data_IF_370727166675
#
_entry.id   IF_370727166675
#
_cell.length_a   1.000
_cell.length_b   1.000
_cell.length_c   1.000
_cell.angle_alpha   90.00
_cell.angle_beta   90.00
_cell.angle_gamma   90.00
#
_symmetry.space_group_name_H-M   'P 1'
#
loop_
_entity.id
_entity.type
_entity.pdbx_description
1 polymer ?
#
# COMPACT_ATOMS: atom_id res chain seq x y z
N UNK A 1 -43.93 -21.80 2.08
CA UNK A 1 -43.07 -21.17 2.73
C UNK A 1 -41.45 -22.01 2.31
N UNK A 2 -41.64 -23.09 2.02
CA UNK A 2 -40.84 -24.10 1.46
C UNK A 2 -39.53 -22.92 0.01
N UNK A 3 -40.39 -22.44 -0.89
CA UNK A 3 -39.90 -21.83 -2.39
C UNK A 3 -39.21 -20.89 -1.78
N UNK A 4 -39.75 -19.85 -1.22
CA UNK A 4 -39.00 -18.99 -0.85
C UNK A 4 -37.53 -19.37 -0.21
N UNK A 5 -37.47 -19.87 0.99
CA UNK A 5 -36.60 -19.93 1.57
C UNK A 5 -35.01 -20.34 0.44
N UNK A 6 -35.86 -21.24 -0.20
CA UNK A 6 -35.35 -21.67 -1.65
C UNK A 6 -34.59 -20.92 -2.74
N UNK A 7 -35.10 -20.31 -2.95
CA UNK A 7 -35.41 -18.96 -4.04
C UNK A 7 -34.46 -17.78 -3.78
N UNK A 8 -34.64 -17.51 -1.73
CA UNK A 8 -33.35 -16.36 -1.56
C UNK A 8 -32.30 -17.05 -1.15
N UNK A 9 -32.14 -18.70 -0.92
CA UNK A 9 -30.96 -18.98 -1.08
C UNK A 9 -30.17 -19.05 -2.15
N UNK A 10 -30.32 -19.38 -3.58
CA UNK A 10 -30.22 -19.22 -4.69
C UNK A 10 -29.47 -18.05 -5.31
N UNK A 11 -30.69 -17.08 -4.85
CA UNK A 11 -30.35 -15.93 -4.79
C UNK A 11 -28.88 -14.71 -4.59
N UNK A 12 -28.63 -15.43 -3.04
CA UNK A 12 -27.48 -15.11 -2.60
C UNK A 12 -26.27 -15.47 -2.72
N UNK A 13 -26.42 -17.05 -3.45
CA UNK A 13 -25.15 -18.18 -4.18
C UNK A 13 -24.66 -17.14 -5.30
N UNK A 14 -25.85 -16.80 -5.92
CA UNK A 14 -25.42 -16.11 -7.54
C UNK A 14 -24.66 -14.50 -7.17
N UNK A 15 -24.77 -13.51 -6.14
CA UNK A 15 -24.40 -12.65 -5.75
C UNK A 15 -22.89 -12.91 -5.33
N UNK A 16 -22.97 -13.94 -4.53
CA UNK A 16 -21.76 -13.99 -3.69
C UNK A 16 -20.43 -14.81 -5.10
N UNK A 17 -20.80 -15.31 -5.80
CA UNK A 17 -20.62 -15.95 -7.12
C UNK A 17 -20.07 -15.16 -8.17
N UNK A 18 -20.85 -13.36 -8.31
CA UNK A 18 -20.56 -12.21 -9.37
C UNK A 18 -19.67 -12.11 -8.39
N UNK A 19 -19.61 -11.40 -7.29
CA UNK A 19 -18.65 -11.09 -6.37
C UNK A 19 -17.20 -11.22 -6.56
N UNK A 20 -17.18 -12.56 -6.33
CA UNK A 20 -16.12 -13.27 -6.16
C UNK A 20 -15.40 -13.77 -7.52
N UNK A 21 -16.40 -13.12 -8.84
CA UNK A 21 -15.66 -13.07 -10.12
C UNK A 21 -15.06 -11.84 -10.18
N UNK A 22 -15.67 -10.68 -9.86
CA UNK A 22 -15.26 -9.08 -10.18
C UNK A 22 -13.56 -9.09 -9.18
N UNK A 23 -14.02 -9.41 -8.03
CA UNK A 23 -12.64 -9.39 -7.36
C UNK A 23 -11.39 -10.11 -7.87
N UNK A 24 -11.76 -11.62 -8.77
CA UNK A 24 -11.18 -12.24 -9.38
C UNK A 24 -10.02 -11.64 -10.56
N UNK A 25 -10.82 -10.94 -11.35
CA UNK A 25 -10.82 -10.11 -12.08
C UNK A 25 -9.77 -8.93 -11.87
N UNK A 26 -10.13 -8.07 -10.85
CA UNK A 26 -9.60 -6.94 -10.20
C UNK A 26 -8.12 -7.51 -9.75
N UNK A 27 -7.90 -8.39 -9.30
CA UNK A 27 -6.80 -9.15 -8.56
C UNK A 27 -5.96 -9.81 -9.66
N UNK A 28 -6.48 -10.53 -10.99
CA UNK A 28 -5.35 -10.48 -11.48
C UNK A 28 -4.49 -9.30 -12.44
N UNK A 29 -5.67 -8.18 -12.95
CA UNK A 29 -5.46 -6.96 -13.24
C UNK A 29 -4.20 -6.13 -12.53
N UNK A 30 -4.43 -6.33 -11.23
CA UNK A 30 -3.42 -6.01 -10.29
C UNK A 30 -2.56 -6.72 -10.17
N UNK A 31 -2.31 -7.85 -10.19
CA UNK A 31 -0.71 -8.95 -10.06
C UNK A 31 -0.49 -8.45 -11.04
N UNK A 32 -1.17 -8.02 -12.62
CA UNK A 32 -0.10 -7.99 -13.79
C UNK A 32 0.34 -6.39 -13.74
N UNK A 33 -0.39 -5.30 -13.22
CA UNK A 33 0.09 -4.21 -12.83
C UNK A 33 1.66 -4.26 -11.89
N UNK A 34 1.20 -4.64 -10.53
CA UNK A 34 2.50 -5.50 -9.93
C UNK A 34 3.76 -5.83 -10.29
N UNK A 35 3.47 -6.78 -11.02
CA UNK A 35 4.20 -7.19 -11.55
C UNK A 35 5.45 -6.21 -12.63
N UNK A 36 5.16 -5.46 -13.60
CA UNK A 36 5.41 -4.38 -14.17
C UNK A 36 6.00 -3.67 -13.28
N UNK A 37 5.29 -3.35 -12.27
CA UNK A 37 5.89 -1.96 -11.18
C UNK A 37 7.02 -2.54 -9.93
N UNK A 38 7.37 -3.65 -9.86
CA UNK A 38 7.95 -4.64 -9.09
C UNK A 38 9.57 -4.81 -10.20
N UNK A 39 9.40 -4.90 -11.65
CA UNK A 39 10.73 -4.87 -12.51
C UNK A 39 11.35 -3.65 -12.58
N UNK A 40 10.38 -2.45 -12.28
CA UNK A 40 10.38 -0.75 -12.25
C UNK A 40 10.82 -0.67 -11.30
N UNK A 41 10.87 -1.04 -10.18
CA UNK A 41 11.69 -0.79 -9.05
C UNK A 41 13.23 -1.57 -9.03
N UNK A 42 13.16 -2.62 -9.66
CA UNK A 42 14.30 -2.72 -9.84
C UNK A 42 15.12 -1.96 -10.35
N UNK A 43 14.86 -1.94 -11.54
CA UNK A 43 15.74 -1.38 -12.28
C UNK A 43 15.87 -0.17 -12.48
N UNK A 44 15.07 1.34 -11.08
CA UNK A 44 15.39 2.20 -10.91
C UNK A 44 16.57 1.67 -9.41
N UNK A 45 16.44 1.27 -8.95
CA UNK A 45 17.45 0.89 -8.01
C UNK A 45 18.90 0.62 -8.78
N UNK A 46 19.15 -0.20 -9.60
CA UNK A 46 20.24 -0.13 -10.44
C UNK A 46 20.38 1.06 -11.00
N UNK A 47 19.66 1.68 -11.52
CA UNK A 47 20.18 3.18 -12.32
C UNK A 47 20.94 4.14 -10.62
N UNK A 48 20.15 3.72 -9.99
CA UNK A 48 21.09 4.42 -8.39
C UNK A 48 22.15 4.44 -7.78
N UNK A 49 22.24 3.12 -8.39
CA UNK A 49 23.53 2.38 -7.48
C UNK A 49 24.67 2.77 -8.77
N UNK A 50 23.97 3.02 -10.00
CA UNK A 50 25.05 3.56 -11.08
C UNK A 50 25.52 4.82 -10.96
N UNK A 51 24.47 5.74 -10.47
CA UNK A 51 24.86 7.02 -10.42
C UNK A 51 25.11 7.46 -9.18
N UNK A 52 25.39 6.90 -8.26
CA UNK A 52 25.75 7.21 -7.36
C UNK A 52 26.78 6.54 -6.18
N UNK A 53 28.16 6.83 -5.45
CA UNK A 53 28.81 6.21 -5.20
C UNK A 53 27.83 5.06 -3.75
N UNK A 54 28.37 4.01 -3.58
CA UNK A 54 27.47 3.33 -2.32
C UNK A 54 27.34 4.14 -1.10
N UNK A 55 28.30 4.89 -0.61
CA UNK A 55 28.73 5.83 0.85
C UNK A 55 27.56 6.92 0.71
N UNK A 56 27.49 7.26 -0.22
CA UNK A 56 25.47 7.92 0.20
C UNK A 56 24.32 7.51 0.59
N UNK A 57 24.63 7.91 1.83
CA UNK A 57 23.27 7.70 3.00
C UNK A 57 21.83 7.72 1.86
N UNK A 58 21.99 8.83 1.11
CA UNK A 58 20.46 8.90 0.70
C UNK A 58 20.33 7.92 -0.78
N UNK A 59 21.10 7.29 -1.33
CA UNK A 59 21.01 6.18 -1.89
C UNK A 59 20.80 5.17 -1.92
N UNK A 60 21.29 4.86 -0.31
CA UNK A 60 20.99 3.92 0.19
C UNK A 60 19.46 3.64 1.19
N UNK A 61 18.78 4.74 1.31
CA UNK A 61 17.42 4.72 1.82
C UNK A 61 16.74 4.91 0.92
N UNK A 62 17.19 5.67 -0.43
CA UNK A 62 15.99 5.49 -1.72
C UNK A 62 15.92 4.09 -2.35
N UNK A 63 16.92 3.45 -2.55
CA UNK A 63 17.31 1.58 -2.50
C UNK A 63 16.19 0.63 -1.83
N UNK A 64 16.94 1.35 -0.32
CA UNK A 64 15.80 0.74 0.52
C UNK A 64 13.99 0.99 0.65
N UNK A 65 13.87 2.28 0.34
CA UNK A 65 12.58 2.30 0.36
C UNK A 65 11.63 1.63 -0.86
N UNK A 66 12.51 1.68 -2.10
CA UNK A 66 11.74 1.55 -2.82
C UNK A 66 11.37 0.19 -3.06
N UNK A 67 12.25 -0.54 -2.59
CA UNK A 67 12.38 -2.10 -2.53
C UNK A 67 11.29 -2.38 -2.00
N UNK A 68 11.60 -2.26 -0.21
CA UNK A 68 11.14 -2.33 0.68
C UNK A 68 9.66 -2.05 1.01
N UNK A 69 8.86 -1.37 -0.12
CA UNK A 69 7.59 -0.45 -0.71
C UNK A 69 7.25 -2.04 -1.83
N UNK A 70 8.10 -2.11 -2.48
CA UNK A 70 7.73 -3.33 -3.51
C UNK A 70 7.20 -4.16 -3.06
N UNK A 71 8.36 -4.88 -2.41
CA UNK A 71 8.04 -6.50 -1.34
C UNK A 71 6.57 -6.28 -0.64
N UNK A 72 6.77 -5.12 0.57
CA UNK A 72 5.19 -5.13 1.13
C UNK A 72 4.36 -5.18 0.06
N UNK A 73 4.10 -4.25 -0.94
CA UNK A 73 3.12 -4.70 -1.85
C UNK A 73 2.57 -5.86 -2.18
N UNK A 74 3.45 -6.69 -2.53
CA UNK A 74 3.65 -8.23 -2.71
C UNK A 74 3.04 -8.84 -2.20
N UNK A 75 2.89 -8.66 -0.75
CA UNK A 75 2.53 -9.65 0.67
C UNK A 75 1.44 -8.97 0.49
N UNK A 76 0.65 -7.43 0.42
CA UNK A 76 -0.56 -7.01 0.75
C UNK A 76 -1.31 -7.73 -0.29
N UNK A 77 -0.98 -7.93 -1.78
CA UNK A 77 -1.68 -8.51 -2.56
C UNK A 77 -2.48 -9.81 -2.00
N UNK A 78 -1.37 -10.62 -2.18
CA UNK A 78 -1.35 -11.50 -1.69
C UNK A 78 -2.34 -11.86 -0.53
N UNK A 79 -1.96 -11.69 0.61
CA UNK A 79 -2.84 -11.38 2.06
C UNK A 79 -4.43 -11.07 1.52
N UNK A 80 -4.75 -9.79 0.31
CA UNK A 80 -5.85 -9.68 -0.30
C UNK A 80 -6.75 -10.90 -0.91
N UNK A 81 -5.55 -11.63 -1.88
CA UNK A 81 -6.04 -13.13 -2.76
C UNK A 81 -5.90 -14.16 -1.38
N UNK A 82 -5.63 -14.54 -0.35
CA UNK A 82 -6.12 -15.11 0.68
C UNK A 82 -7.46 -14.57 1.58
N UNK A 83 -7.79 -13.22 1.27
CA UNK A 83 -8.88 -13.11 2.29
C UNK A 83 -8.50 -12.62 3.44
N UNK A 84 -7.18 -12.33 4.01
CA UNK A 84 -6.68 -12.08 4.95
C UNK A 84 -6.74 -10.47 5.28
N UNK A 85 -7.59 -9.76 5.46
CA UNK A 85 -8.21 -8.31 5.41
C UNK A 85 -6.70 -7.63 6.72
N UNK A 86 -7.41 -8.41 7.69
CA UNK A 86 -5.95 -7.55 8.85
C UNK A 86 -4.91 -7.54 8.21
N UNK A 87 -4.15 -8.49 7.84
CA UNK A 87 -2.73 -8.44 7.34
C UNK A 87 -2.65 -7.65 6.00
N UNK A 88 -3.43 -7.33 5.12
CA UNK A 88 -3.49 -6.38 3.85
C UNK A 88 -3.80 -4.63 4.75
N UNK A 89 -4.20 -4.78 5.50
CA UNK A 89 -5.07 -3.35 6.61
C UNK A 89 -3.20 -2.84 7.59
N UNK A 90 -2.63 -3.99 7.52
CA UNK A 90 -1.66 -3.89 8.44
C UNK A 90 -0.56 -3.12 7.57
N UNK A 91 -0.23 -4.01 6.39
CA UNK A 91 0.54 -3.76 5.41
C UNK A 91 0.23 -2.29 4.40
N UNK A 92 -1.10 -1.91 4.53
CA UNK A 92 -1.51 -0.85 3.52
C UNK A 92 -1.12 0.69 4.58
N UNK A 93 -1.05 0.17 6.00
CA UNK A 93 -0.61 1.65 6.82
C UNK A 93 0.84 1.80 6.45
N UNK A 94 1.33 0.64 6.58
CA UNK A 94 3.03 1.01 6.86
C UNK A 94 3.62 1.13 5.39
N UNK A 95 2.83 0.67 4.28
CA UNK A 95 3.29 1.21 3.04
C UNK A 95 3.05 3.16 2.84
N UNK A 96 1.81 2.92 2.99
CA UNK A 96 1.31 4.90 3.36
C UNK A 96 2.05 5.36 3.80
N UNK A 97 2.63 4.78 5.01
CA UNK A 97 3.81 6.14 5.95
C UNK A 97 4.91 5.51 5.37
N UNK A 98 5.48 4.93 4.65
CA UNK A 98 6.70 4.48 3.48
C UNK A 98 7.06 5.95 2.70
N UNK A 99 5.54 5.99 2.02
CA UNK A 99 5.20 7.01 1.19
C UNK A 99 5.28 8.30 1.98
N UNK A 100 5.03 8.66 2.57
CA UNK A 100 5.26 10.16 3.36
C UNK A 100 6.50 10.07 4.08
N UNK A 101 6.94 9.03 4.49
CA UNK A 101 8.10 9.27 4.74
C UNK A 101 9.76 9.33 3.76
N UNK A 102 9.44 9.06 2.69
CA UNK A 102 10.25 8.92 1.35
C UNK A 102 10.17 10.30 0.58
N UNK A 103 8.94 10.83 0.71
CA UNK A 103 8.77 12.24 0.48
C UNK A 103 9.58 13.35 1.26
N UNK A 104 9.41 13.24 2.65
CA UNK A 104 10.15 13.89 3.95
C UNK A 104 11.70 13.98 3.56
N UNK A 105 12.04 13.08 3.39
CA UNK A 105 13.29 12.54 3.54
C UNK A 105 14.54 13.36 1.94
N UNK A 106 13.41 13.09 1.08
CA UNK A 106 13.74 14.03 -0.16
C UNK A 106 13.83 15.75 -0.01
N UNK A 107 12.80 15.59 0.37
CA UNK A 107 12.64 17.35 1.39
C UNK A 107 13.51 17.96 2.14
N UNK A 108 14.30 17.12 3.11
CA UNK A 108 14.86 17.24 4.69
C UNK A 108 16.51 17.03 4.47
N UNK A 109 17.31 17.17 3.20
CA UNK A 109 18.75 16.53 3.32
C UNK A 109 19.29 16.94 4.49
N UNK A 110 19.23 17.76 5.22
CA UNK A 110 19.96 18.40 6.50
C UNK A 110 19.58 16.96 7.37
N UNK A 111 18.72 16.41 7.93
CA UNK A 111 18.19 15.48 8.86
C UNK A 111 18.53 13.84 8.43
N UNK A 112 19.38 13.36 7.34
CA UNK A 112 19.63 12.09 7.24
C UNK A 112 19.97 11.18 8.40
N UNK A 113 20.90 11.12 8.93
CA UNK A 113 21.00 10.43 10.09
C UNK A 113 19.54 10.08 10.94
N UNK A 114 18.94 10.51 11.31
CA UNK A 114 17.55 10.83 11.72
C UNK A 114 16.35 9.78 10.86
N UNK A 115 16.53 10.11 9.55
CA UNK A 115 15.90 9.63 8.47
C UNK A 115 16.17 8.35 8.24
N UNK A 116 17.47 7.84 8.60
CA UNK A 116 17.93 6.41 8.19
C UNK A 116 17.45 5.47 9.09
N UNK A 117 17.60 5.76 10.71
CA UNK A 117 16.67 5.27 11.50
C UNK A 117 15.53 4.82 11.38
N UNK A 118 14.74 6.23 10.64
CA UNK A 118 13.38 5.98 10.58
C UNK A 118 12.94 4.95 9.61
N UNK A 119 13.55 5.02 8.24
CA UNK A 119 13.42 4.42 6.84
C UNK A 119 13.14 2.64 7.48
N UNK A 120 14.61 2.76 8.08
CA UNK A 120 14.95 1.06 8.51
C UNK A 120 13.42 0.88 9.51
N UNK A 121 13.48 1.24 10.55
CA UNK A 121 12.29 1.50 11.35
C UNK A 121 10.84 0.45 10.64
N UNK A 122 10.49 1.55 9.81
CA UNK A 122 9.40 1.56 9.18
C UNK A 122 8.61 -0.31 8.56
N UNK A 123 10.26 -0.59 7.76
CA UNK A 123 9.69 -1.69 6.88
C UNK A 123 10.11 -2.89 8.17
N UNK A 124 11.01 -2.66 8.73
CA UNK A 124 11.20 -3.58 9.62
C UNK A 124 9.59 -3.89 11.07
N UNK A 125 9.46 -3.06 11.12
CA UNK A 125 8.05 -2.98 11.98
C UNK A 125 7.06 -3.49 11.56
N UNK A 126 6.83 -3.19 10.05
CA UNK A 126 6.05 -4.09 9.69
C UNK A 126 6.77 -5.58 9.57
N UNK A 127 7.32 -6.05 8.75
CA UNK A 127 8.10 -7.48 9.32
C UNK A 127 8.29 -8.28 10.19
N UNK A 128 8.12 -7.43 11.45
CA UNK A 128 7.71 -7.93 12.71
C UNK A 128 6.49 -8.10 13.28
N UNK A 129 5.51 -6.91 12.54
CA UNK A 129 4.31 -6.99 12.96
C UNK A 129 3.44 -8.25 12.12
N UNK A 130 4.46 -8.26 11.13
CA UNK A 130 3.46 -9.97 10.01
C UNK A 130 3.86 -11.40 10.22
N UNK A 131 4.99 -11.28 11.28
CA UNK A 131 5.09 -12.65 12.21
C UNK A 131 4.42 -12.66 13.42
N UNK A 132 4.73 -10.72 14.14
CA UNK A 132 3.60 -11.10 15.26
C UNK A 132 2.28 -10.24 15.39
N UNK A 133 1.11 -10.59 15.27
CA UNK A 133 0.13 -10.05 14.78
C UNK A 133 -0.60 -9.31 16.61
N UNK A 134 0.27 -9.57 17.27
CA UNK A 134 0.26 -8.96 18.76
C UNK A 134 0.57 -7.79 18.91
N UNK A 135 1.90 -7.07 18.08
CA UNK A 135 2.54 -6.01 17.91
C UNK A 135 1.27 -4.92 17.34
N UNK A 136 0.54 -4.61 18.39
CA UNK A 136 -1.08 -3.60 17.90
C UNK A 136 -0.58 -2.10 17.98
N UNK A 137 0.59 -1.79 18.26
CA UNK A 137 0.97 -0.67 18.22
C UNK A 137 1.98 -0.68 17.71
N UNK A 138 2.09 0.61 15.93
CA UNK A 138 3.27 0.56 15.47
C UNK A 138 3.95 1.59 17.13
N UNK A 139 5.53 1.23 17.27
CA UNK A 139 6.48 2.10 17.33
C UNK A 139 6.75 3.48 17.27
N UNK A 140 6.64 3.59 15.87
CA UNK A 140 6.65 5.07 14.99
C UNK A 140 5.27 5.49 15.38
N UNK A 141 5.75 6.76 16.10
CA UNK A 141 5.09 7.66 16.79
C UNK A 141 4.03 8.03 15.86
N UNK A 142 2.31 8.10 15.57
CA UNK A 142 1.77 8.77 15.09
C UNK A 142 1.77 10.25 14.59
N UNK A 143 1.40 11.04 15.93
CA UNK A 143 2.11 12.84 15.74
C UNK A 143 3.00 13.05 15.02
N UNK A 144 4.13 11.88 14.78
CA UNK A 144 5.25 12.37 14.00
C UNK A 144 4.91 12.14 12.24
N UNK A 145 4.18 11.05 12.24
CA UNK A 145 3.43 11.02 10.71
C UNK A 145 3.07 12.33 10.01
N UNK A 146 1.87 12.23 11.40
CA UNK A 146 1.17 13.51 10.95
C UNK A 146 1.54 15.27 10.00
N UNK A 147 2.74 15.18 11.25
CA UNK A 147 3.63 16.51 11.17
C UNK A 147 4.06 16.46 10.20
N UNK A 148 4.94 14.97 9.76
CA UNK A 148 5.58 14.93 8.34
C UNK A 148 4.81 14.70 7.06
N UNK A 149 3.90 14.58 7.07
CA UNK A 149 2.60 14.72 6.00
C UNK A 149 2.29 15.77 5.98
N UNK A 150 2.24 17.06 7.10
CA UNK A 150 1.94 18.24 6.73
C UNK A 150 3.05 19.14 6.40
N UNK A 151 4.42 18.77 6.91
CA UNK A 151 5.61 19.17 6.13
C UNK A 151 6.28 19.06 4.38
N UNK A 152 5.69 17.84 4.03
CA UNK A 152 5.49 17.71 2.81
C UNK A 152 4.12 17.76 1.70
N UNK A 153 3.26 18.58 2.30
CA UNK A 153 1.65 18.80 1.65
C UNK A 153 1.45 17.39 1.24
N UNK A 154 1.19 16.26 1.96
CA UNK A 154 0.56 14.62 1.81
C UNK A 154 -0.26 15.00 3.19
N UNK A 155 -0.59 15.96 3.50
CA UNK A 155 -1.98 15.37 4.32
C UNK A 155 -3.18 15.07 4.30
N UNK A 156 -3.55 15.19 3.21
CA UNK A 156 -4.71 14.65 2.72
C UNK A 156 -4.31 12.82 2.64
N UNK A 157 -3.55 12.57 2.33
CA UNK A 157 -2.64 11.39 2.15
C UNK A 157 -3.07 10.30 3.82
N UNK A 158 -2.18 11.52 4.77
CA UNK A 158 -2.76 10.89 5.91
C UNK A 158 -3.84 10.77 6.22
N UNK A 159 -4.77 12.12 5.88
CA UNK A 159 -6.13 11.91 6.75
C UNK A 159 -6.91 11.06 6.28
N UNK A 160 -6.98 10.84 4.88
CA UNK A 160 -8.08 10.18 4.22
C UNK A 160 -7.61 8.53 3.82
N UNK A 161 -6.22 7.85 4.25
CA UNK A 161 -5.85 6.89 4.07
C UNK A 161 -5.28 6.42 5.20
N UNK A 162 -4.17 6.89 5.67
CA UNK A 162 -3.61 6.39 6.83
C UNK A 162 -4.40 6.88 8.48
N UNK A 163 -5.34 7.94 8.74
CA UNK A 163 -6.18 7.68 9.43
C UNK A 163 -7.30 7.09 9.88
N UNK A 164 -7.96 6.65 8.67
CA UNK A 164 -9.16 6.07 8.00
C UNK A 164 -8.26 3.96 8.54
N UNK A 165 -7.44 3.75 7.82
CA UNK A 165 -6.36 2.34 8.04
C UNK A 165 -6.05 1.93 9.49
N UNK A 166 -5.84 3.24 10.51
CA UNK A 166 -5.36 3.54 11.75
C UNK A 166 -6.74 2.99 12.35
N UNK A 167 -8.20 3.59 11.80
CA UNK A 167 -9.59 3.58 12.63
C UNK A 167 -10.22 2.12 12.02
N UNK A 168 -10.19 1.95 11.38
CA UNK A 168 -10.31 0.24 10.45
C UNK A 168 -9.75 -1.11 11.08
N UNK A 169 -8.53 -0.88 11.56
CA UNK A 169 -7.40 -1.27 12.15
C UNK A 169 -7.67 -1.87 13.61
N UNK A 170 -8.60 -0.62 14.12
CA UNK A 170 -9.09 -0.56 15.86
C UNK A 170 -10.40 -1.00 15.65
N UNK A 171 -11.25 -0.50 14.73
CA UNK A 171 -13.04 -1.12 14.81
C UNK A 171 -12.93 -2.45 14.08
N UNK A 172 -12.43 -2.70 13.22
CA UNK A 172 -12.98 -3.84 12.12
C UNK A 172 -12.23 -5.68 12.89
N UNK A 173 -11.98 -5.89 13.56
CA UNK A 173 -11.81 -6.84 14.45
C UNK A 173 -12.87 -7.64 14.94
N UNK A 174 -13.63 -6.41 15.73
CA UNK A 174 -14.95 -6.32 16.18
C UNK A 174 -16.43 -6.09 15.50
N UNK A 175 -16.53 -5.76 14.24
CA UNK A 175 -18.09 -5.05 13.37
C UNK A 175 -17.76 -6.09 12.35
N UNK A 176 -16.75 -6.13 11.83
CA UNK A 176 -16.26 -6.32 10.03
C UNK A 176 -16.48 -7.98 10.43
N UNK A 177 -16.00 -8.99 10.87
CA UNK A 177 -16.27 -10.46 10.88
C UNK A 177 -17.87 -10.47 10.77
N UNK A 178 -18.93 -10.09 11.04
CA UNK A 178 -20.39 -10.61 11.61
C UNK A 178 -21.25 -9.67 10.22
N UNK A 179 -20.88 -9.98 9.40
CA UNK A 179 -22.07 -10.17 8.28
C UNK A 179 -22.25 -8.74 7.40
N UNK A 180 -21.39 -7.95 6.58
CA UNK A 180 -21.52 -7.22 5.44
C UNK A 180 -20.61 -7.59 4.62
N UNK A 181 -21.09 -8.43 3.31
CA UNK A 181 -20.18 -8.62 1.94
C UNK A 181 -19.79 -7.71 1.54
N UNK A 182 -20.89 -6.25 1.47
CA UNK A 182 -20.58 -5.40 0.19
C UNK A 182 -19.06 -4.76 1.02
N UNK A 183 -18.98 -4.34 2.45
CA UNK A 183 -17.73 -4.08 2.90
C UNK A 183 -16.69 -4.49 2.23
N UNK A 184 -16.99 -5.91 2.90
CA UNK A 184 -15.13 -6.93 2.13
C UNK A 184 -15.13 -6.65 0.35
N UNK A 185 -16.00 -6.30 -0.33
CA UNK A 185 -15.80 -6.38 -1.64
C UNK A 185 -15.32 -4.76 -1.57
N UNK A 186 -16.02 -3.43 -1.74
CA UNK A 186 -15.28 -2.34 -1.27
C UNK A 186 -14.27 -2.20 -0.73
N UNK A 187 -13.72 -2.87 0.55
CA UNK A 187 -12.56 -2.91 1.13
C UNK A 187 -11.33 -3.49 0.13
N UNK A 188 -11.82 -4.86 -0.31
CA UNK A 188 -10.67 -5.59 -0.84
C UNK A 188 -10.52 -4.65 -2.25
N UNK A 189 -11.01 -4.06 -2.96
CA UNK A 189 -11.10 -3.29 -4.24
C UNK A 189 -10.12 -2.30 -4.16
N UNK A 190 -10.29 -1.15 -2.97
CA UNK A 190 -10.01 -0.13 -2.67
C UNK A 190 -8.30 -0.06 -1.90
N UNK A 191 -8.39 -1.40 -1.41
CA UNK A 191 -7.02 -2.01 -1.33
C UNK A 191 -6.09 -2.74 -2.29
N UNK A 192 -6.55 -2.92 -3.55
CA UNK A 192 -5.67 -2.97 -4.83
C UNK A 192 -5.19 -1.55 -5.28
N UNK A 193 -6.30 -0.79 -4.99
CA UNK A 193 -6.25 0.47 -6.03
C UNK A 193 -4.83 1.36 -4.87
N UNK A 194 -5.31 1.07 -3.57
CA UNK A 194 -4.28 2.08 -2.95
C UNK A 194 -2.75 1.56 -2.81
N UNK A 195 -2.51 0.09 -2.93
CA UNK A 195 -1.24 -0.81 -2.78
C UNK A 195 -0.85 -0.10 -3.90
N UNK A 196 -0.93 0.14 -5.53
CA UNK A 196 -0.46 0.27 -6.58
C UNK A 196 -0.28 1.60 -6.60
N UNK A 197 -0.98 2.48 -6.34
CA UNK A 197 -1.28 4.48 -6.31
C UNK A 197 0.10 4.31 -5.28
N UNK A 198 0.29 3.73 -3.91
CA UNK A 198 1.24 4.21 -3.48
C UNK A 198 2.73 3.68 -3.51
N UNK A 199 2.78 2.60 -4.20
CA UNK A 199 3.89 2.51 -4.62
C UNK A 199 4.45 2.98 -6.13
N UNK A 200 3.71 3.62 -6.79
CA UNK A 200 3.67 4.38 -7.80
C UNK A 200 4.18 5.62 -7.43
N UNK A 201 3.64 6.33 -6.18
CA UNK A 201 3.91 7.73 -5.68
C UNK A 201 5.17 7.82 -5.36
N UNK A 202 6.15 6.83 -4.68
CA UNK A 202 6.85 6.22 -3.79
C UNK A 202 8.12 5.94 -5.31
N UNK A 203 7.66 5.43 -6.19
CA UNK A 203 8.81 5.27 -7.36
C UNK A 203 9.15 6.97 -7.92
N UNK A 204 7.87 7.44 -8.00
CA UNK A 204 7.75 8.56 -8.44
C UNK A 204 9.07 9.66 -8.09
N UNK A 205 8.73 9.72 -6.49
CA UNK A 205 9.62 10.50 -5.87
C UNK A 205 11.05 10.45 -5.99
N UNK A 206 11.45 9.00 -5.97
CA UNK A 206 12.24 8.37 -6.31
C UNK A 206 13.17 9.13 -7.75
N UNK A 207 12.28 8.56 -8.32
CA UNK A 207 12.92 8.64 -10.28
C UNK A 207 12.71 10.29 -10.26
N UNK A 208 12.10 11.56 -9.73
CA UNK A 208 12.34 13.21 -9.76
C UNK A 208 13.61 13.09 -9.16
N UNK A 209 13.66 12.43 -7.55
CA UNK A 209 14.71 12.92 -7.43
C UNK A 209 16.03 12.87 -7.68
N UNK A 210 16.10 11.38 -8.36
CA UNK A 210 17.51 10.96 -9.37
C UNK A 210 17.35 11.30 -10.97
N UNK A 211 16.49 12.14 -11.08
CA UNK A 211 16.04 12.33 -12.81
C UNK A 211 16.15 11.14 -13.60
N UNK A 212 15.51 10.54 -13.33
CA UNK A 212 15.75 9.32 -14.53
C UNK A 212 14.21 8.95 -14.66
N UNK A 213 14.53 8.42 -16.01
CA UNK A 213 13.51 8.77 -17.61
C UNK A 213 13.19 7.53 -17.74
N UNK A 214 11.96 7.60 -18.36
CA UNK A 214 11.72 6.48 -19.30
C UNK A 214 10.53 6.09 -19.22
N UNK A 215 8.99 6.25 -18.40
CA UNK A 215 7.99 5.86 -18.55
C UNK A 215 6.29 5.62 -17.67
N UNK A 216 6.13 7.35 -18.39
CA UNK A 216 4.85 7.97 -18.56
C UNK A 216 3.70 6.88 -18.66
N UNK A 217 4.24 6.13 -19.94
CA UNK A 217 2.73 4.76 -20.16
C UNK A 217 2.83 4.20 -18.89
N UNK A 218 3.35 3.69 -18.45
CA UNK A 218 2.73 2.65 -17.53
C UNK A 218 2.00 3.24 -16.13
N UNK A 219 2.58 4.64 -15.75
CA UNK A 219 1.59 6.18 -14.29
C UNK A 219 0.50 5.90 -14.95
N UNK A 220 0.17 6.02 -16.39
CA UNK A 220 -1.40 6.38 -16.75
C UNK A 220 -1.95 4.69 -16.82
N UNK A 221 -1.55 3.86 -16.86
CA UNK A 221 -2.28 2.63 -16.23
C UNK A 221 -2.62 2.04 -15.12
N UNK A 222 -1.39 2.71 -14.24
CA UNK A 222 -2.07 2.47 -12.70
C UNK A 222 -3.13 3.97 -12.58
N UNK A 223 -2.98 5.19 -12.82
CA UNK A 223 -3.87 6.01 -12.93
C UNK A 223 -5.42 5.47 -13.10
N UNK A 224 -5.32 4.68 -14.27
CA UNK A 224 -6.39 4.20 -14.90
C UNK A 224 -7.22 2.82 -14.67
N UNK A 225 -6.53 2.34 -13.90
CA UNK A 225 -6.88 1.19 -12.88
C UNK A 225 -7.59 1.29 -12.18
N UNK A 226 -6.78 2.88 -10.59
CA UNK A 226 -7.40 3.95 -9.59
C UNK A 226 -8.53 3.99 -9.86
N UNK A 227 -8.80 4.83 -11.45
CA UNK A 227 -10.34 5.43 -12.04
C UNK A 227 -11.34 4.66 -12.41
N UNK A 228 -11.01 3.31 -12.87
CA UNK A 228 -11.75 2.12 -13.04
C UNK A 228 -12.33 1.63 -12.08
N UNK A 229 -11.43 1.21 -10.28
CA UNK A 229 -12.14 0.66 -9.59
C UNK A 229 -12.14 0.81 -8.25
N UNK A 230 -11.63 2.79 -8.15
CA UNK A 230 -11.98 3.25 -6.69
C UNK A 230 -13.82 3.58 -6.19
N UNK A 231 -14.02 3.55 -5.78
CA UNK A 231 -15.42 3.51 -5.14
C UNK A 231 -15.23 4.97 -3.97
N UNK A 232 -16.55 5.74 -4.45
CA UNK A 232 -16.77 6.99 -3.79
C UNK A 232 -17.04 6.47 -2.89
#
# INVERSE_FOLDING_TARGET
MQSYKVAYRQNNIKIIHNIMNDLKIISQEANNLFRESFAECCRIRDEISALSDDTNNRSAIAKKNIMDSAQLSGQIIKALDSGSLLLALIGLRSLTENCINTKYTFAHPKKEREQLDWANQVCDDYFKRGNDPRALKSLLNEKNIKKRAKEVGLEELYEKDFASLCTYSHMQIQTAILNNQKYIEDFTRNAYVAVLTHLHNIRNMVQEHYNIKGWEKHSNRIVGFGDKYHSD
#
